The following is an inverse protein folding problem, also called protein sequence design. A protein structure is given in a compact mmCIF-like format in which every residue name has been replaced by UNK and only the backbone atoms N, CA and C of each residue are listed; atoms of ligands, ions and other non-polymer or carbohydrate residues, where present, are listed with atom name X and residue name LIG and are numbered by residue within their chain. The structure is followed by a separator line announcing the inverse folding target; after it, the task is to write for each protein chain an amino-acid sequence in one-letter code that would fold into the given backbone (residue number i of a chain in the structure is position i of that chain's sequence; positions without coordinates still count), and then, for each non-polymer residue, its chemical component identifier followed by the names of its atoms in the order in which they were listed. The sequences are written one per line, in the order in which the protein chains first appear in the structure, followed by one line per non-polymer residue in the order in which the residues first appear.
data_IF_822870858042
#
_entry.id   IF_822870858042
#
_cell.length_a   1.000
_cell.length_b   1.000
_cell.length_c   1.000
_cell.angle_alpha   90.00
_cell.angle_beta   90.00
_cell.angle_gamma   90.00
#
_symmetry.space_group_name_H-M   'P 1'
#
loop_
_entity.id
_entity.type
_entity.pdbx_description
1 polymer ?
#
# COMPACT_ATOMS: atom_id res chain seq x y z
N UNK A 1 31.75 11.31 28.99
CA UNK A 1 31.42 10.02 28.36
C UNK A 1 30.13 10.39 29.14
N UNK A 2 29.03 10.96 28.65
CA UNK A 2 27.49 10.40 28.38
C UNK A 2 27.02 10.97 27.38
N UNK A 3 26.32 10.11 26.38
CA UNK A 3 25.55 9.96 26.01
C UNK A 3 24.34 10.28 25.57
N UNK A 4 23.38 11.88 24.87
CA UNK A 4 22.20 11.49 24.99
C UNK A 4 21.99 11.11 23.63
N UNK A 5 21.05 9.56 23.83
CA UNK A 5 20.69 9.01 23.10
C UNK A 5 19.46 10.00 21.65
N UNK A 6 19.85 10.56 21.24
CA UNK A 6 18.44 10.91 20.06
C UNK A 6 17.41 9.60 19.70
N UNK A 7 16.38 9.95 20.30
CA UNK A 7 15.37 9.38 19.74
C UNK A 7 14.80 10.44 18.51
N UNK A 8 15.13 9.19 17.52
CA UNK A 8 14.93 9.33 16.16
C UNK A 8 13.39 9.12 15.41
N UNK A 9 12.94 10.36 16.43
CA UNK A 9 11.02 10.14 15.48
C UNK A 9 10.64 10.03 14.67
N UNK A 10 10.26 9.45 13.80
CA UNK A 10 9.78 10.05 12.15
C UNK A 10 8.89 11.28 12.31
N UNK A 11 9.25 11.99 10.96
CA UNK A 11 8.93 13.14 11.55
C UNK A 11 6.70 12.86 11.41
N UNK A 12 6.18 13.56 12.24
CA UNK A 12 4.46 13.57 11.86
C UNK A 12 4.33 13.87 10.08
N UNK A 13 3.63 13.42 9.76
CA UNK A 13 2.79 13.52 8.57
C UNK A 13 1.88 14.99 9.12
N UNK A 14 2.19 16.07 9.22
CA UNK A 14 1.50 17.29 9.25
C UNK A 14 0.75 17.69 8.29
N UNK A 15 -0.87 17.58 8.00
CA UNK A 15 -1.67 17.90 7.24
C UNK A 15 -2.13 18.92 7.64
N UNK A 16 -1.53 20.29 7.53
CA UNK A 16 -2.50 21.58 7.63
C UNK A 16 -3.29 21.78 6.99
N UNK A 17 -4.80 21.77 7.65
CA UNK A 17 -5.61 22.72 6.63
C UNK A 17 -5.49 23.25 5.17
N UNK A 18 -6.11 21.76 4.40
CA UNK A 18 -6.16 21.60 3.04
C UNK A 18 -5.54 22.21 2.43
N UNK A 19 -3.82 22.32 2.67
CA UNK A 19 -2.39 22.82 1.70
C UNK A 19 -1.40 22.09 1.85
N UNK A 20 -0.98 20.82 1.13
CA UNK A 20 0.29 20.17 1.36
C UNK A 20 1.09 20.85 0.72
N UNK A 21 2.21 21.59 1.65
CA UNK A 21 3.11 21.62 1.02
C UNK A 21 4.31 20.97 0.62
N UNK A 22 5.04 21.02 -0.42
CA UNK A 22 5.92 20.31 -0.89
C UNK A 22 7.11 20.25 0.09
N UNK A 23 7.90 18.82 0.49
CA UNK A 23 9.09 19.30 1.44
C UNK A 23 10.29 19.82 0.72
N UNK A 24 11.03 19.60 -0.33
CA UNK A 24 11.66 20.11 -0.92
C UNK A 24 12.38 21.22 -1.70
N UNK A 25 11.94 22.37 -1.01
CA UNK A 25 12.35 23.42 -1.45
C UNK A 25 12.41 24.75 -0.37
N UNK A 26 13.08 23.79 0.55
CA UNK A 26 13.48 24.79 2.26
C UNK A 26 15.18 24.78 2.34
N UNK A 27 16.06 25.01 1.41
CA UNK A 27 17.34 25.39 1.78
C UNK A 27 17.76 26.79 2.98
N UNK A 28 18.37 26.80 3.86
CA UNK A 28 18.74 27.48 4.48
C UNK A 28 19.89 28.19 3.63
N UNK A 29 19.65 29.50 2.68
CA UNK A 29 20.02 30.32 2.16
C UNK A 29 21.00 31.92 4.01
N UNK A 30 22.09 31.85 4.40
CA UNK A 30 22.79 32.17 4.79
C UNK A 30 22.34 33.95 4.99
N UNK A 31 22.14 34.36 6.08
CA UNK A 31 21.98 35.66 6.35
C UNK A 31 22.99 36.59 5.73
N UNK A 32 22.40 38.05 5.05
CA UNK A 32 22.95 39.06 4.95
C UNK A 32 21.39 39.98 4.57
N UNK A 33 21.99 41.21 5.78
CA UNK A 33 20.65 42.28 5.74
C UNK A 33 20.21 43.09 4.69
N UNK A 34 18.99 43.30 4.27
CA UNK A 34 18.72 44.27 4.01
C UNK A 34 16.95 44.05 3.98
N UNK A 35 16.12 44.93 4.32
CA UNK A 35 14.77 44.73 4.37
C UNK A 35 14.04 44.97 2.64
N UNK A 36 13.10 44.14 2.18
CA UNK A 36 11.92 44.22 1.33
C UNK A 36 11.04 42.80 1.42
N UNK A 37 10.31 42.76 2.10
CA UNK A 37 9.02 42.16 2.12
C UNK A 37 8.93 41.46 0.71
N UNK A 38 9.35 40.79 0.32
CA UNK A 38 8.86 40.03 -1.08
C UNK A 38 8.19 38.66 -1.12
N UNK A 39 7.00 39.27 -1.45
CA UNK A 39 5.49 38.08 -1.19
C UNK A 39 5.85 36.70 -2.12
N UNK A 40 6.33 35.63 -1.62
CA UNK A 40 6.76 34.53 -2.50
C UNK A 40 5.63 34.75 -3.48
N UNK A 41 4.95 34.62 -4.53
CA UNK A 41 4.37 34.53 -5.71
C UNK A 41 4.00 32.86 -5.05
N UNK A 42 3.38 32.40 -4.93
CA UNK A 42 2.65 31.19 -5.01
C UNK A 42 2.80 30.81 -6.64
N UNK A 43 3.87 29.79 -7.11
CA UNK A 43 3.44 29.32 -8.33
C UNK A 43 2.15 28.49 -8.49
N UNK A 44 1.40 28.85 -9.35
CA UNK A 44 -0.01 28.33 -9.68
C UNK A 44 0.44 26.78 -10.12
N UNK A 45 0.16 25.67 -9.28
CA UNK A 45 0.05 24.17 -9.37
C UNK A 45 -0.37 23.93 -10.65
N UNK A 46 0.66 23.46 -11.98
CA UNK A 46 -0.06 23.53 -13.33
C UNK A 46 -1.21 22.21 -13.09
N UNK A 47 -1.63 21.84 -14.26
CA UNK A 47 -2.69 20.83 -14.46
C UNK A 47 -1.93 19.47 -14.85
N UNK A 48 -0.87 19.75 -14.95
CA UNK A 48 -0.07 18.59 -15.07
C UNK A 48 -0.01 17.74 -13.54
N UNK A 49 0.46 18.40 -12.59
CA UNK A 49 0.94 17.98 -11.46
C UNK A 49 -1.22 17.30 -11.08
N UNK A 50 -2.00 17.50 -11.28
CA UNK A 50 -3.24 16.94 -11.46
C UNK A 50 -3.50 15.51 -12.15
N UNK A 51 -2.95 15.55 -12.78
CA UNK A 51 -3.08 14.40 -14.12
C UNK A 51 -1.94 13.29 -13.69
N UNK A 52 -0.82 13.36 -12.41
CA UNK A 52 -0.27 11.91 -11.98
C UNK A 52 -1.13 11.30 -11.20
N UNK A 53 -1.73 9.56 -11.95
CA UNK A 53 -2.43 9.14 -10.56
C UNK A 53 -2.04 8.94 -9.20
N UNK A 54 -0.37 9.29 -9.08
CA UNK A 54 0.50 9.08 -8.13
C UNK A 54 0.62 10.03 -6.75
N UNK A 55 -0.24 11.24 -7.49
CA UNK A 55 -0.59 12.10 -6.35
C UNK A 55 -2.18 12.06 -5.89
N UNK A 56 -3.02 11.76 -6.77
CA UNK A 56 -4.71 11.23 -6.61
C UNK A 56 -4.22 9.84 -5.47
N UNK A 57 -3.66 9.27 -5.89
CA UNK A 57 -3.08 7.75 -5.32
C UNK A 57 -2.71 7.65 -3.56
N UNK A 58 -2.32 8.48 -3.76
CA UNK A 58 -1.47 9.11 -2.36
C UNK A 58 -2.12 9.93 -1.52
N UNK A 59 -3.04 10.86 -1.84
CA UNK A 59 -4.23 11.62 -1.13
C UNK A 59 -5.47 10.45 -0.74
N UNK A 60 -5.54 9.57 -1.75
CA UNK A 60 -6.73 8.98 -0.93
C UNK A 60 -6.27 8.02 -0.17
N UNK A 61 -4.90 7.90 0.21
CA UNK A 61 -4.34 6.99 1.61
C UNK A 61 -3.83 7.93 2.69
N UNK A 62 -3.14 8.67 2.50
CA UNK A 62 -3.54 9.70 3.37
C UNK A 62 -5.03 10.21 4.12
N UNK A 63 -5.92 10.35 3.40
CA UNK A 63 -7.07 10.34 4.17
C UNK A 63 -7.55 9.41 4.59
N UNK A 64 -7.64 8.01 3.91
CA UNK A 64 -7.83 6.83 4.78
C UNK A 64 -7.42 6.55 5.86
N UNK A 65 -5.65 6.63 6.06
CA UNK A 65 -5.16 6.98 7.45
C UNK A 65 -5.74 7.85 8.40
N UNK A 66 -6.19 9.30 8.39
CA UNK A 66 -6.88 10.08 8.79
C UNK A 66 -7.95 9.50 9.77
N UNK A 67 -9.24 8.72 8.72
CA UNK A 67 -10.23 8.22 9.00
C UNK A 67 -9.86 6.87 9.78
N UNK A 68 -9.06 6.21 9.55
CA UNK A 68 -8.81 4.61 10.35
C UNK A 68 -8.27 5.26 11.72
N UNK A 69 -7.06 6.00 12.03
CA UNK A 69 -7.03 6.90 12.69
C UNK A 69 -7.84 6.87 14.33
N UNK A 70 -9.08 7.33 14.06
CA UNK A 70 -10.46 7.69 14.88
C UNK A 70 -11.14 6.41 14.90
N UNK A 71 -10.85 5.54 14.29
CA UNK A 71 -11.28 3.97 14.42
C UNK A 71 -10.52 3.41 16.30
N UNK A 72 -11.28 2.71 16.79
CA UNK A 72 -10.89 1.93 18.15
C UNK A 72 -11.48 0.35 18.04
N UNK A 73 -10.50 -0.15 18.17
CA UNK A 73 -10.35 -2.05 18.38
C UNK A 73 -10.66 -2.58 19.66
N UNK A 74 -11.49 -3.25 19.68
CA UNK A 74 -11.36 -3.81 20.76
C UNK A 74 -11.57 -5.12 20.73
N UNK A 75 -11.64 -6.22 22.26
CA UNK A 75 -11.39 -7.56 21.94
C UNK A 75 -11.74 -8.52 20.65
N UNK A 76 -11.11 -8.75 19.67
CA UNK A 76 -9.94 -10.14 20.19
C UNK A 76 -8.86 -9.10 20.09
N UNK A 77 -8.68 -7.85 19.33
CA UNK A 77 -7.68 -6.75 18.52
C UNK A 77 -6.61 -6.39 20.05
N UNK A 78 -5.63 -6.64 20.21
CA UNK A 78 -4.78 -6.18 21.06
C UNK A 78 -3.50 -5.44 20.43
N UNK A 79 -3.85 -5.44 19.09
CA UNK A 79 -2.41 -4.80 18.61
C UNK A 79 -2.89 -4.32 16.97
N UNK A 80 -2.34 -3.13 17.05
CA UNK A 80 -2.63 -2.88 15.43
C UNK A 80 -1.49 -1.99 14.88
N UNK A 81 -1.10 -2.44 13.66
CA UNK A 81 -0.05 -1.73 12.93
C UNK A 81 -0.51 -0.82 11.77
N UNK A 82 -0.18 0.26 11.36
CA UNK A 82 -0.31 0.73 10.01
C UNK A 82 1.48 1.18 9.47
N UNK A 83 1.42 0.15 8.09
CA UNK A 83 2.95 0.54 7.52
C UNK A 83 2.73 1.99 6.77
N UNK A 84 1.77 2.39 6.07
CA UNK A 84 1.28 3.48 5.76
C UNK A 84 1.78 5.05 6.45
N UNK A 85 2.08 4.48 7.49
CA UNK A 85 2.36 5.41 8.35
C UNK A 85 3.81 5.41 8.78
N UNK A 86 4.55 4.09 9.40
CA UNK A 86 6.22 4.19 9.85
C UNK A 86 6.85 3.36 8.69
N UNK A 87 6.32 2.87 7.88
CA UNK A 87 6.86 2.59 6.33
C UNK A 87 6.39 3.61 5.62
N UNK A 88 6.11 4.87 5.42
CA UNK A 88 5.37 5.33 4.56
C UNK A 88 6.35 5.97 3.58
N UNK A 89 7.73 6.12 3.96
CA UNK A 89 9.24 6.64 3.00
C UNK A 89 9.10 5.56 1.81
N UNK A 90 9.51 4.29 2.00
CA UNK A 90 9.58 3.16 0.93
C UNK A 90 8.16 3.26 0.52
N UNK A 91 6.79 3.20 0.90
CA UNK A 91 5.78 3.09 0.17
C UNK A 91 5.46 4.26 -0.68
N UNK A 92 5.40 5.20 -0.69
CA UNK A 92 5.67 6.65 -1.25
C UNK A 92 6.24 6.48 -2.41
N UNK A 93 7.84 6.13 -2.19
CA UNK A 93 9.01 5.71 -3.19
C UNK A 93 8.08 4.80 -4.39
N UNK A 94 7.56 3.50 -3.66
CA UNK A 94 6.80 2.09 -4.48
C UNK A 94 5.93 3.65 -5.07
N UNK A 95 4.88 3.75 -4.79
CA UNK A 95 3.56 4.41 -5.73
C UNK A 95 4.45 5.57 -6.81
N UNK A 96 5.81 6.74 -6.47
CA UNK A 96 5.83 7.58 -7.31
C UNK A 96 6.85 6.82 -8.29
N UNK A 97 7.38 5.82 -7.85
CA UNK A 97 8.25 4.76 -8.88
C UNK A 97 7.16 4.59 -9.86
N UNK A 98 6.01 3.48 -9.42
CA UNK A 98 5.38 3.09 -10.55
C UNK A 98 4.24 3.12 -10.92
N UNK A 99 3.62 4.02 -10.53
CA UNK A 99 2.27 4.87 -10.51
C UNK A 99 2.48 5.75 -11.52
N UNK A 100 3.41 6.38 -12.15
CA UNK A 100 3.48 7.35 -12.73
C UNK A 100 2.76 7.53 -14.31
N UNK A 101 1.38 7.01 -14.40
CA UNK A 101 0.81 7.02 -15.19
C UNK A 101 -1.02 5.85 -15.03
N UNK A 102 -1.74 6.16 -15.47
CA UNK A 102 -3.08 5.33 -15.87
C UNK A 102 -2.73 4.23 -15.47
N UNK A 103 -3.60 3.36 -15.25
CA UNK A 103 -3.69 1.34 -15.05
C UNK A 103 -4.97 1.52 -15.51
N UNK A 104 -4.71 0.17 -16.32
CA UNK A 104 -5.62 -0.82 -16.69
C UNK A 104 -5.93 -1.70 -15.69
N UNK A 105 -5.33 -2.29 -15.29
CA UNK A 105 -5.86 -3.40 -13.98
C UNK A 105 -5.08 -3.43 -12.38
N UNK A 106 -5.84 -3.18 -11.34
CA UNK A 106 -5.79 -3.02 -10.37
C UNK A 106 -5.41 -4.75 -9.41
N UNK A 107 -4.37 -5.28 -9.19
CA UNK A 107 -4.51 -6.01 -8.16
C UNK A 107 -4.68 -6.14 -6.94
N UNK A 108 -5.51 -6.29 -6.12
CA UNK A 108 -5.98 -5.95 -4.62
C UNK A 108 -6.07 -7.31 -3.66
N UNK A 109 -5.12 -7.00 -2.68
CA UNK A 109 -4.45 -7.82 -1.77
C UNK A 109 -5.74 -7.61 -0.49
N UNK A 110 -6.05 -8.43 0.46
CA UNK A 110 -7.12 -7.60 1.48
C UNK A 110 -6.43 -7.11 2.43
N UNK A 111 -5.51 -7.36 3.17
CA UNK A 111 -4.20 -6.38 4.00
C UNK A 111 -2.99 -7.35 4.38
N UNK A 112 -1.98 -5.69 4.74
CA UNK A 112 -0.43 -6.58 5.07
C UNK A 112 -0.50 -7.70 5.58
N UNK A 113 0.57 -8.40 5.64
CA UNK A 113 0.76 -9.73 6.19
C UNK A 113 1.85 -9.29 6.92
N UNK A 114 2.10 -9.86 7.65
CA UNK A 114 3.45 -9.87 8.96
C UNK A 114 4.83 -9.54 8.59
N UNK A 115 5.31 -10.10 7.33
CA UNK A 115 6.56 -10.24 6.95
C UNK A 115 6.57 -9.95 5.64
N UNK A 116 5.59 -9.49 4.93
CA UNK A 116 5.67 -8.32 3.84
C UNK A 116 5.16 -6.73 4.05
N UNK A 117 4.36 -6.70 3.54
CA UNK A 117 3.57 -5.13 3.49
C UNK A 117 4.27 -4.42 5.07
N UNK A 118 3.86 -5.34 5.92
CA UNK A 118 3.85 -5.00 7.36
C UNK A 118 5.67 -4.30 8.09
N UNK A 119 6.92 -4.85 6.98
CA UNK A 119 8.33 -4.31 7.39
C UNK A 119 8.37 -3.27 6.14
N UNK A 120 7.42 -3.51 4.98
CA UNK A 120 8.67 -2.70 4.00
C UNK A 120 7.80 -1.63 3.13
N UNK A 121 6.47 -1.23 3.92
CA UNK A 121 5.71 -0.71 3.00
C UNK A 121 4.81 -1.44 1.89
N UNK A 122 5.24 -1.92 0.95
CA UNK A 122 5.19 -2.33 0.01
C UNK A 122 3.86 -3.87 -0.47
N UNK A 123 2.41 -3.66 -1.03
CA UNK A 123 1.77 -4.39 -1.27
C UNK A 123 2.08 -6.07 -1.40
N UNK A 124 1.97 -6.79 -1.18
CA UNK A 124 2.54 -8.20 -1.29
C UNK A 124 4.17 -8.12 -0.99
N UNK A 125 4.91 -6.95 -0.24
CA UNK A 125 5.81 -6.91 0.10
C UNK A 125 7.07 -7.54 0.92
N UNK A 126 7.77 -8.60 -0.11
CA UNK A 126 8.22 -9.49 0.68
C UNK A 126 9.99 -8.65 0.59
N UNK A 127 10.99 -8.67 1.42
CA UNK A 127 11.74 -8.07 1.60
C UNK A 127 12.68 -8.12 0.29
N UNK A 128 13.06 -9.78 -0.32
CA UNK A 128 13.97 -9.59 -1.26
C UNK A 128 13.32 -9.30 -2.45
N UNK A 129 12.35 -9.48 -2.75
CA UNK A 129 11.96 -9.29 -3.85
C UNK A 129 11.39 -7.31 -3.88
N UNK A 130 11.19 -7.00 -3.13
CA UNK A 130 10.77 -5.65 -2.83
C UNK A 130 12.27 -5.04 -2.94
N UNK A 131 13.58 -5.31 -2.61
CA UNK A 131 14.56 -4.46 -2.73
C UNK A 131 15.31 -4.78 -3.65
N UNK A 132 15.24 -6.56 -4.51
CA UNK A 132 16.21 -6.94 -5.58
C UNK A 132 15.89 -6.36 -6.81
N UNK A 133 14.39 -6.49 -6.77
CA UNK A 133 13.59 -6.43 -7.89
C UNK A 133 12.91 -5.17 -8.16
N UNK A 134 12.24 -4.89 -7.30
CA UNK A 134 11.52 -3.71 -7.51
C UNK A 134 12.23 -2.66 -6.93
N UNK A 135 13.20 -2.18 -6.59
CA UNK A 135 14.41 -1.75 -6.04
C UNK A 135 13.96 -0.82 -5.32
N UNK A 136 12.96 -0.53 -4.27
CA UNK A 136 12.55 0.06 -3.43
C UNK A 136 12.74 -0.06 -2.49
N UNK A 137 13.76 0.83 -1.50
CA UNK A 137 14.41 0.51 -0.09
C UNK A 137 13.98 2.07 0.23
N UNK A 138 13.84 2.36 2.03
CA UNK A 138 13.53 3.48 2.26
C UNK A 138 13.84 2.96 4.14
N UNK A 139 13.25 4.46 4.70
CA UNK A 139 13.29 4.74 6.37
C UNK A 139 12.21 3.64 6.36
N UNK A 140 12.40 2.39 7.57
CA UNK A 140 11.16 2.36 7.90
C UNK A 140 11.18 2.44 9.82
N UNK A 141 10.13 2.83 10.26
CA UNK A 141 10.40 3.49 11.52
C UNK A 141 9.59 2.16 12.20
N UNK A 142 9.22 2.52 13.42
CA UNK A 142 8.17 1.47 14.85
C UNK A 142 6.99 1.72 14.43
N UNK A 143 5.84 0.81 14.28
CA UNK A 143 4.57 1.51 15.38
C UNK A 143 4.50 1.48 16.63
N UNK A 144 3.79 2.56 17.75
CA UNK A 144 3.75 2.95 18.64
C UNK A 144 3.58 1.95 19.67
N UNK A 145 2.94 0.52 19.57
CA UNK A 145 3.21 -0.71 20.90
C UNK A 145 3.43 -1.91 19.60
N UNK A 146 4.92 -2.37 20.01
CA UNK A 146 5.01 -3.56 19.12
C UNK A 146 4.49 -5.04 19.98
N UNK A 147 4.06 -5.37 19.92
CA UNK A 147 3.96 -6.97 19.92
C UNK A 147 5.36 -7.67 20.03
N UNK A 148 5.98 -8.28 21.14
CA UNK A 148 7.36 -8.73 20.82
C UNK A 148 7.66 -10.25 19.53
N UNK A 149 6.97 -10.52 19.58
CA UNK A 149 6.54 -11.68 18.92
C UNK A 149 6.17 -11.13 17.02
N UNK A 150 6.28 -9.54 16.75
CA UNK A 150 6.08 -8.77 16.08
C UNK A 150 6.81 -7.92 15.44
N UNK A 151 8.09 -7.68 15.61
CA UNK A 151 8.92 -6.38 15.55
C UNK A 151 9.03 -6.41 14.01
N UNK A 152 9.04 -5.21 14.28
CA UNK A 152 9.05 -4.24 12.85
C UNK A 152 10.77 -3.78 12.26
N UNK A 153 11.19 -4.66 11.12
CA UNK A 153 12.54 -4.72 11.17
C UNK A 153 12.98 -4.01 10.00
N UNK A 154 12.00 -3.82 9.14
CA UNK A 154 12.19 -3.30 8.02
C UNK A 154 12.72 -4.51 7.30
N UNK A 155 13.46 -3.34 6.07
CA UNK A 155 14.75 -4.17 5.11
C UNK A 155 15.24 -5.09 6.09
N UNK A 156 15.79 -5.13 7.26
CA UNK A 156 16.56 -6.51 8.19
C UNK A 156 15.70 -7.34 8.65
N UNK A 157 14.07 -7.14 8.43
CA UNK A 157 13.81 -8.31 8.04
C UNK A 157 14.10 -9.95 7.86
N UNK A 158 14.34 -10.83 8.53
CA UNK A 158 15.03 -11.77 8.27
C UNK A 158 13.80 -13.15 7.59
N UNK A 159 12.88 -12.81 8.18
CA UNK A 159 11.89 -13.58 7.31
C UNK A 159 11.20 -13.30 5.80
N UNK A 160 10.61 -14.47 5.09
CA UNK A 160 10.42 -14.65 3.68
C UNK A 160 8.79 -14.42 4.26
N UNK A 161 7.96 -13.87 3.11
CA UNK A 161 6.58 -13.95 3.60
C UNK A 161 6.46 -14.41 1.77
N UNK A 162 6.29 -16.14 2.29
CA UNK A 162 5.69 -16.64 1.29
C UNK A 162 4.52 -16.38 0.26
N UNK A 163 3.38 -15.50 0.74
CA UNK A 163 2.79 -14.96 -0.40
C UNK A 163 3.19 -13.87 -1.06
N UNK A 164 3.86 -13.09 -0.92
CA UNK A 164 4.66 -12.20 -1.29
C UNK A 164 5.82 -12.56 -2.14
N UNK A 165 6.52 -13.49 -1.97
CA UNK A 165 7.51 -14.02 -2.64
C UNK A 165 7.39 -14.79 -3.94
N UNK A 166 5.95 -15.34 -3.31
CA UNK A 166 5.29 -16.33 -4.49
C UNK A 166 4.77 -15.38 -5.50
N UNK A 167 3.90 -13.90 -5.28
CA UNK A 167 3.15 -12.85 -6.04
C UNK A 167 4.08 -12.27 -7.12
N UNK A 168 5.17 -12.15 -6.27
CA UNK A 168 6.47 -11.09 -6.84
C UNK A 168 7.52 -12.21 -7.78
N UNK A 169 7.75 -13.00 -7.40
CA UNK A 169 8.56 -14.32 -8.23
C UNK A 169 7.89 -14.29 -9.33
N UNK A 170 6.62 -14.67 -9.18
CA UNK A 170 5.59 -14.87 -10.45
C UNK A 170 5.71 -13.57 -11.75
N UNK A 171 5.25 -12.13 -11.16
CA UNK A 171 5.39 -11.20 -11.97
C UNK A 171 6.94 -11.20 -12.69
N UNK A 172 7.93 -10.81 -11.99
CA UNK A 172 9.02 -11.12 -12.10
C UNK A 172 9.60 -12.52 -13.03
N UNK A 173 9.44 -13.73 -13.37
CA UNK A 173 9.77 -14.42 -14.17
C UNK A 173 8.77 -14.44 -15.60
N UNK A 174 7.61 -13.47 -15.46
CA UNK A 174 6.67 -13.21 -17.04
C UNK A 174 7.07 -11.70 -17.33
N UNK A 175 7.56 -10.77 -16.78
CA UNK A 175 8.03 -9.60 -16.94
C UNK A 175 8.87 -9.54 -17.15
N UNK A 176 9.90 -9.79 -16.51
CA UNK A 176 11.51 -9.80 -16.25
C UNK A 176 11.74 -8.62 -15.91
N UNK A 177 11.29 -7.44 -16.11
CA UNK A 177 11.41 -5.89 -15.59
C UNK A 177 10.57 -5.75 -14.67
N UNK A 178 10.32 -4.61 -13.65
CA UNK A 178 9.10 -4.27 -13.15
C UNK A 178 8.19 -3.35 -13.81
N UNK A 179 8.91 -2.12 -14.70
CA UNK A 179 8.55 -1.19 -15.35
C UNK A 179 7.37 -1.98 -16.86
N UNK A 180 7.74 -3.50 -16.80
CA UNK A 180 6.60 -3.78 -18.41
C UNK A 180 5.88 -4.68 -17.18
N UNK A 181 5.23 -4.89 -15.70
CA UNK A 181 3.89 -4.75 -15.04
C UNK A 181 3.51 -4.12 -15.03
N UNK A 182 4.07 -2.70 -14.33
CA UNK A 182 3.87 -1.72 -13.57
C UNK A 182 2.97 -0.55 -14.99
N UNK A 183 3.68 -0.82 -16.25
CA UNK A 183 3.55 0.06 -17.30
C UNK A 183 1.47 -0.08 -17.52
N UNK A 184 0.77 -1.14 -17.39
CA UNK A 184 -0.40 -1.37 -17.35
C UNK A 184 -1.30 -1.99 -15.71
N UNK A 185 -0.55 -2.14 -15.10
CA UNK A 185 -0.88 -3.08 -13.93
C UNK A 185 -0.27 -1.84 -12.40
N UNK A 186 -0.79 -2.08 -11.91
CA UNK A 186 -0.56 -1.72 -10.04
C UNK A 186 -1.01 -2.17 -8.95
N UNK A 187 -0.58 -2.44 -7.87
CA UNK A 187 -0.60 -3.69 -6.88
C UNK A 187 -1.14 -2.75 -5.24
N UNK A 188 -2.47 -3.23 -4.73
CA UNK A 188 -3.15 -2.33 -3.64
C UNK A 188 -3.60 -3.22 -2.42
N UNK A 189 -3.50 -2.82 -1.47
CA UNK A 189 -4.16 -3.70 -0.53
C UNK A 189 -6.00 -3.04 -0.35
N UNK A 190 -6.74 -3.19 -0.11
CA UNK A 190 -8.03 -2.86 0.41
C UNK A 190 -8.09 -2.37 1.82
N UNK A 191 -7.44 -2.97 2.65
CA UNK A 191 -6.92 -2.20 4.07
C UNK A 191 -5.90 -2.41 4.47
N UNK A 192 -5.37 -1.22 4.50
CA UNK A 192 -3.81 -1.24 4.99
C UNK A 192 -3.16 -1.58 6.55
N UNK A 193 -4.36 -1.79 7.30
CA UNK A 193 -3.74 -1.81 8.93
C UNK A 193 -3.74 -3.69 9.10
N UNK A 194 -2.90 -3.41 9.96
CA UNK A 194 -2.70 -5.69 10.45
C UNK A 194 -2.72 -5.78 12.12
N UNK A 195 -3.69 -6.50 12.22
CA UNK A 195 -4.64 -6.68 13.61
C UNK A 195 -3.82 -8.09 14.27
N UNK A 196 -3.66 -7.84 15.41
CA UNK A 196 -2.86 -8.82 16.41
C UNK A 196 -3.46 -9.01 17.44
N UNK A 197 -3.88 -10.41 17.93
CA UNK A 197 -4.31 -10.78 19.30
C UNK A 197 -3.13 -10.70 20.36
N UNK A 198 -3.47 -10.83 21.51
CA UNK A 198 -2.69 -10.73 22.29
C UNK A 198 -1.25 -11.78 22.77
N UNK A 199 -1.38 -12.98 21.73
CA UNK A 199 -0.35 -13.78 21.81
C UNK A 199 0.58 -13.77 20.05
N UNK A 200 0.58 -11.82 19.78
CA UNK A 200 0.54 -11.63 18.25
C UNK A 200 0.12 -12.76 17.00
N UNK A 201 -1.11 -13.65 17.42
CA UNK A 201 -1.72 -14.32 16.52
C UNK A 201 -2.34 -13.00 15.40
N UNK A 202 -1.74 -13.32 14.09
CA UNK A 202 -2.93 -12.53 13.16
C UNK A 202 -4.28 -12.56 13.45
N UNK A 203 -4.61 -11.48 13.06
CA UNK A 203 -6.56 -11.65 13.01
C UNK A 203 -6.51 -10.72 11.36
N UNK A 204 -7.29 -11.19 10.78
CA UNK A 204 -7.33 -10.57 8.97
C UNK A 204 -9.09 -9.84 9.66
N UNK A 205 -9.25 -8.53 8.70
CA UNK A 205 -10.49 -8.17 8.90
C UNK A 205 -11.85 -8.68 9.04
N UNK A 206 -12.05 -9.86 8.39
CA UNK A 206 -13.23 -11.12 8.75
C UNK A 206 -13.49 -11.74 10.37
N UNK A 207 -12.22 -11.73 11.17
CA UNK A 207 -11.86 -12.25 12.71
C UNK A 207 -12.67 -11.26 13.44
N UNK A 208 -12.50 -9.97 12.67
CA UNK A 208 -12.57 -8.73 13.76
C UNK A 208 -14.71 -9.20 14.26
N UNK A 209 -14.94 -8.27 15.53
CA UNK A 209 -16.53 -8.44 15.73
C UNK A 209 -17.30 -7.49 14.44
N UNK A 210 -18.10 -7.57 14.30
CA UNK A 210 -19.12 -7.36 13.09
C UNK A 210 -19.30 -5.84 13.12
N UNK A 211 -19.14 -5.19 14.46
CA UNK A 211 -19.45 -3.39 14.18
C UNK A 211 -18.22 -3.03 13.52
N UNK A 212 -17.21 -3.36 14.25
CA UNK A 212 -15.84 -3.10 14.31
C UNK A 212 -15.21 -3.51 12.49
N UNK A 213 -15.42 -4.55 12.00
CA UNK A 213 -15.25 -4.75 11.03
C UNK A 213 -15.90 -3.66 9.84
N UNK A 214 -17.73 -3.86 9.79
CA UNK A 214 -18.37 -3.31 9.29
C UNK A 214 -17.81 -1.38 9.16
N UNK A 215 -17.68 -0.77 9.87
CA UNK A 215 -16.89 0.43 10.24
C UNK A 215 -15.31 0.54 9.01
N UNK A 216 -14.84 -0.41 10.13
CA UNK A 216 -13.37 -0.08 9.17
C UNK A 216 -13.43 -0.57 7.62
N UNK A 217 -14.48 -2.11 7.18
CA UNK A 217 -14.63 -1.87 5.75
C UNK A 217 -15.25 -1.03 4.70
N UNK A 218 -16.09 -0.12 5.68
CA UNK A 218 -17.06 0.98 5.11
C UNK A 218 -15.92 2.24 4.53
N UNK A 219 -15.18 2.34 5.66
CA UNK A 219 -13.67 3.40 5.13
C UNK A 219 -12.39 3.11 4.40
N UNK A 220 -12.44 1.63 4.47
CA UNK A 220 -11.83 1.35 3.23
C UNK A 220 -12.25 0.91 1.84
N UNK A 221 -13.60 0.70 1.68
CA UNK A 221 -14.06 0.57 0.41
C UNK A 221 -14.25 2.20 -0.25
N UNK A 222 -14.39 3.34 0.24
CA UNK A 222 -15.17 4.52 0.37
C UNK A 222 -12.97 5.35 -0.59
N UNK A 223 -12.03 4.73 0.26
CA UNK A 223 -10.57 4.95 -0.06
C UNK A 223 -10.48 3.68 -1.30
N UNK A 224 -10.92 2.61 -1.55
CA UNK A 224 -10.51 2.07 -3.03
C UNK A 224 -11.25 2.68 -4.16
N UNK A 225 -12.64 3.10 -3.68
CA UNK A 225 -13.50 3.76 -5.49
C UNK A 225 -12.12 4.92 -5.45
N UNK A 226 -11.72 6.01 -4.54
CA UNK A 226 -11.07 6.70 -4.92
C UNK A 226 -9.73 6.73 -5.60
N UNK A 227 -8.97 5.66 -5.14
CA UNK A 227 -8.41 4.71 -5.97
C UNK A 227 -8.19 4.54 -7.02
N UNK A 228 -9.60 3.67 -7.67
CA UNK A 228 -9.74 3.26 -8.55
C UNK A 228 -10.07 4.12 -9.90
N UNK A 229 -10.66 5.43 -9.29
CA UNK A 229 -10.73 6.66 -10.17
C UNK A 229 -9.51 7.12 -10.62
N UNK A 230 -8.36 7.59 -9.46
CA UNK A 230 -7.28 7.72 -9.57
C UNK A 230 -6.49 7.29 -10.51
N UNK A 231 -6.92 5.95 -10.80
CA UNK A 231 -6.18 5.03 -11.38
C UNK A 231 -6.19 5.01 -12.60
N UNK A 232 -7.36 5.16 -12.83
CA UNK A 232 -8.45 5.14 -14.48
C UNK A 232 -8.23 3.33 -14.80
N UNK A 233 -8.39 2.53 -13.81
CA UNK A 233 -8.38 1.03 -14.01
C UNK A 233 -9.36 0.59 -14.96
N UNK A 234 -9.50 -0.62 -15.75
CA UNK A 234 -10.74 -0.67 -16.02
C UNK A 234 -11.13 -2.21 -15.68
N UNK A 235 -9.93 -2.98 -15.13
CA UNK A 235 -10.30 -4.18 -13.96
C UNK A 235 -9.79 -3.92 -13.11
N UNK A 236 -10.75 -4.71 -11.92
CA UNK A 236 -9.74 -4.94 -10.41
C UNK A 236 -9.84 -6.75 -10.20
N UNK A 237 -8.34 -7.10 -10.37
CA UNK A 237 -8.35 -8.30 -9.65
C UNK A 237 -8.07 -8.72 -8.51
N UNK A 238 -9.59 -8.94 -7.67
CA UNK A 238 -9.12 -9.33 -5.95
C UNK A 238 -7.97 -10.68 -5.99
N UNK A 239 -6.94 -10.47 -4.96
CA UNK A 239 -6.06 -11.78 -4.43
C UNK A 239 -6.90 -12.56 -3.73
N UNK A 240 -7.40 -12.80 -4.30
CA UNK A 240 -8.03 -14.04 -3.54
C UNK A 240 -9.84 -13.80 -3.70
N UNK A 241 -10.62 -14.68 -2.79
CA UNK A 241 -12.46 -14.18 -2.54
C UNK A 241 -12.86 -13.03 -2.08
N UNK A 242 -12.20 -12.83 -0.68
CA UNK A 242 -12.60 -11.77 0.01
C UNK A 242 -12.27 -10.23 -0.90
N UNK A 243 -11.26 -10.15 -1.63
CA UNK A 243 -10.63 -8.74 -2.25
C UNK A 243 -12.04 -8.32 -3.69
N UNK A 244 -12.47 -10.04 -4.03
CA UNK A 244 -13.54 -9.67 -5.32
C UNK A 244 -14.31 -9.45 -4.39
N UNK A 245 -14.92 -9.88 -3.73
CA UNK A 245 -16.34 -9.72 -2.98
C UNK A 245 -16.69 -8.07 -2.62
N UNK A 246 -15.28 -8.16 -2.16
CA UNK A 246 -15.30 -6.59 -1.25
C UNK A 246 -14.87 -5.34 -2.31
N UNK A 247 -14.10 -5.31 -3.46
CA UNK A 247 -14.40 -4.66 -4.41
C UNK A 247 -15.30 -4.56 -5.69
N UNK A 248 -16.05 -5.62 -5.46
CA UNK A 248 -17.20 -5.82 -6.46
C UNK A 248 -18.14 -5.27 -5.27
N UNK A 249 -18.47 -5.17 -4.02
CA UNK A 249 -19.66 -4.64 -3.74
C UNK A 249 -19.47 -2.95 -3.30
N UNK A 250 -17.87 -2.58 -3.21
CA UNK A 250 -17.59 -0.89 -2.65
C UNK A 250 -17.75 -0.10 -4.32
N UNK A 251 -17.84 -0.90 -5.54
CA UNK A 251 -17.80 -0.11 -6.91
C UNK A 251 -19.11 -0.18 -7.36
N UNK A 252 -19.63 -1.01 -6.93
CA UNK A 252 -21.00 -1.19 -7.34
C UNK A 252 -22.08 0.04 -6.28
N UNK A 253 -21.66 0.04 -5.27
CA UNK A 253 -22.35 0.99 -4.32
C UNK A 253 -22.42 2.20 -5.17
N UNK A 254 -21.14 2.43 -5.46
CA UNK A 254 -20.65 4.06 -5.75
C UNK A 254 -20.95 4.17 -7.37
N UNK A 255 -21.75 3.11 -8.04
CA UNK A 255 -21.81 3.17 -9.38
C UNK A 255 -20.60 3.23 -10.42
N UNK A 256 -19.57 2.27 -9.99
CA UNK A 256 -18.13 2.67 -10.95
C UNK A 256 -17.73 1.70 -11.84
N UNK A 257 -18.12 1.43 -13.00
CA UNK A 257 -18.32 0.80 -13.84
C UNK A 257 -16.97 0.11 -14.18
N UNK A 258 -16.67 -1.21 -13.23
CA UNK A 258 -15.36 -1.77 -13.72
C UNK A 258 -15.12 -2.72 -13.76
N UNK A 259 -14.73 -3.60 -14.64
CA UNK A 259 -14.77 -5.27 -14.31
C UNK A 259 -14.26 -5.61 -12.99
N UNK A 260 -14.86 -6.49 -12.27
CA UNK A 260 -13.96 -7.69 -11.13
C UNK A 260 -13.99 -8.36 -11.06
N UNK A 261 -12.81 -9.31 -10.92
CA UNK A 261 -12.76 -10.77 -11.25
C UNK A 261 -11.54 -11.09 -9.94
N UNK A 262 -11.22 -12.30 -10.14
CA UNK A 262 -9.97 -13.04 -8.86
C UNK A 262 -9.41 -14.02 -10.05
N UNK A 263 -7.84 -13.94 -8.86
CA UNK A 263 -7.17 -14.94 -8.94
C UNK A 263 -7.11 -15.32 -7.75
N UNK A 264 -6.83 -17.02 -7.67
CA UNK A 264 -5.78 -17.50 -6.48
C UNK A 264 -4.96 -16.93 -5.46
N UNK A 265 -5.61 -17.11 -4.27
CA UNK A 265 -4.04 -16.19 -3.17
C UNK A 265 -3.06 -17.21 -3.22
N UNK A 266 -1.84 -16.21 -3.17
CA UNK A 266 -1.06 -17.61 -2.92
C UNK A 266 -0.85 -18.03 -1.80
N UNK A 267 -1.27 -17.60 -1.10
CA UNK A 267 -1.43 -18.25 0.83
C UNK A 267 -0.81 -19.67 1.01
N UNK A 268 0.20 -20.14 1.58
CA UNK A 268 0.63 -21.33 1.74
C UNK A 268 -0.73 -21.80 2.78
N UNK A 269 -1.32 -20.92 3.60
CA UNK A 269 -2.55 -21.52 3.86
C UNK A 269 -3.95 -22.51 3.32
N UNK A 270 -4.14 -22.12 1.98
CA UNK A 270 -4.48 -22.65 0.65
C UNK A 270 -4.26 -24.02 0.18
N UNK A 271 -4.35 -24.95 0.56
CA UNK A 271 -3.66 -26.56 0.04
C UNK A 271 -3.42 -26.54 -1.61
N UNK A 272 -4.26 -25.70 -2.53
CA UNK A 272 -3.91 -25.99 -4.11
C UNK A 272 -3.04 -24.61 -4.14
N UNK A 273 -2.72 -23.59 -3.70
CA UNK A 273 -1.48 -22.74 -3.94
C UNK A 273 -0.10 -23.68 -3.71
N UNK A 274 0.08 -24.68 -2.64
CA UNK A 274 1.23 -25.47 -2.71
C UNK A 274 1.50 -26.25 -3.45
N UNK A 275 0.18 -26.76 -4.66
CA UNK A 275 0.42 -27.60 -5.74
C UNK A 275 0.75 -26.96 -7.14
N UNK A 276 0.99 -25.97 -7.08
CA UNK A 276 1.33 -24.78 -8.41
C UNK A 276 0.60 -23.64 -7.99
N UNK A 277 0.64 -22.66 -7.65
CA UNK A 277 0.24 -21.31 -7.33
C UNK A 277 -0.27 -20.64 -9.13
N UNK A 278 1.45 -20.99 -9.36
CA UNK A 278 2.19 -20.01 -10.40
C UNK A 278 1.01 -20.37 -11.82
N UNK A 279 1.34 -21.87 -12.06
CA UNK A 279 0.12 -22.57 -13.28
C UNK A 279 -0.93 -22.43 -13.48
N UNK A 280 -1.67 -22.29 -11.68
CA UNK A 280 -3.13 -21.71 -11.87
C UNK A 280 -3.65 -20.17 -12.39
N UNK A 281 -2.50 -19.65 -12.02
CA UNK A 281 -2.67 -17.81 -12.00
C UNK A 281 -2.45 -17.56 -13.54
N UNK A 282 -1.02 -18.35 -14.13
CA UNK A 282 -1.11 -17.94 -15.37
C UNK A 282 -2.46 -18.43 -15.83
N UNK A 283 -2.71 -20.03 -15.81
CA UNK A 283 -4.05 -19.55 -16.48
C UNK A 283 -5.35 -18.74 -16.31
N UNK A 284 -5.45 -18.56 -15.04
CA UNK A 284 -6.63 -17.17 -15.09
C UNK A 284 -6.03 -16.03 -15.73
N UNK A 285 -5.13 -15.46 -15.42
CA UNK A 285 -4.83 -14.28 -15.66
C UNK A 285 -4.82 -14.10 -17.57
N UNK A 286 -4.47 -15.25 -18.57
CA UNK A 286 -5.46 -15.95 -20.07
C UNK A 286 -6.68 -15.57 -19.75
N UNK A 287 -7.12 -16.59 -19.34
CA UNK A 287 -8.79 -16.28 -19.47
C UNK A 287 -8.94 -15.31 -19.45
N UNK A 288 -8.33 -14.54 -18.35
CA UNK A 288 -9.08 -12.69 -17.96
C UNK A 288 -8.32 -11.73 -19.11
N UNK A 289 -8.00 -12.43 -20.06
CA UNK A 289 -7.22 -11.70 -21.03
C UNK A 289 -6.51 -10.83 -20.85
N UNK A 290 -6.05 -10.54 -19.71
CA UNK A 290 -4.64 -9.87 -19.20
C UNK A 290 -2.80 -10.35 -19.39
N UNK A 291 -3.21 -11.50 -20.05
CA UNK A 291 -1.68 -11.69 -20.23
C UNK A 291 -0.91 -11.29 -21.55
N UNK A 292 -1.12 -10.64 -22.47
CA UNK A 292 -0.76 -9.30 -23.33
C UNK A 292 -0.19 -8.39 -22.54
N UNK A 293 -0.78 -7.69 -21.58
CA UNK A 293 -0.43 -6.82 -20.60
C UNK A 293 0.85 -6.92 -20.35
N UNK A 294 1.08 -8.42 -19.65
CA UNK A 294 2.47 -8.33 -18.84
C UNK A 294 3.35 -8.88 -19.61
N UNK A 295 3.21 -9.02 -21.26
CA UNK A 295 4.94 -9.35 -21.59
C UNK A 295 4.50 -8.09 -22.95
N UNK A 296 3.96 -7.56 -23.55
CA UNK A 296 4.19 -6.30 -23.95
C UNK A 296 5.30 -5.35 -23.60
#
# INVERSE_FOLDING_TARGET
MKDFGATHHCRPLFVYGGLCCCPNHCHPGGGSSSGEEGRMAAQPCTDQYMENPANGFLQAELELNLRLGNLRFQDPVKYVYNPLLYAWDPHEKYVRTYCQSRKEVLFLGMNPGPFGMAQTGVPFGEVKHVRDWLQIVGKVCKPEVEHPKRPIRGFDCPNSEVSGARFWSFFKSICGQPETFFKHCFVHNHCPLIFMNQSGKNLTPTDLPKEQRESLLDICDEALCQVVKALGVKMVIGVGRFSEQRAKKALSREGIEVTVKNIMHPSPRNPQANKGWDSVVRTQLQELGVWPLLTA
#
